data_IF_098839428985
#
_entry.id   IF_098839428985
#
_cell.length_a   1.000
_cell.length_b   1.000
_cell.length_c   1.000
_cell.angle_alpha   90.00
_cell.angle_beta   90.00
_cell.angle_gamma   90.00
#
_symmetry.space_group_name_H-M   'P 1'
#
loop_
_entity.id
_entity.type
_entity.pdbx_description
1 polymer ?
#
# COMPACT_ATOMS: atom_id res chain seq x y z
N UNK A 1 2.34 4.85 16.64
CA UNK A 1 3.45 4.01 16.29
C UNK A 1 4.08 2.92 17.22
N UNK A 2 4.35 1.30 16.98
CA UNK A 2 5.03 0.71 18.00
C UNK A 2 6.99 0.88 17.79
N UNK A 3 7.59 1.04 18.95
CA UNK A 3 8.75 0.86 18.66
C UNK A 3 9.30 -0.60 19.45
N UNK A 4 10.02 -1.13 18.82
CA UNK A 4 11.19 -2.45 20.26
C UNK A 4 12.68 -1.94 19.73
N UNK A 5 13.19 -2.22 20.53
CA UNK A 5 15.05 -2.28 20.59
C UNK A 5 15.27 -4.19 20.37
N UNK A 6 16.23 -3.61 18.89
CA UNK A 6 17.01 -4.42 18.70
C UNK A 6 16.34 -5.13 17.12
N UNK A 7 16.46 -5.74 16.48
CA UNK A 7 16.48 -6.16 14.99
C UNK A 7 15.83 -7.35 15.13
N UNK A 8 14.17 -7.62 15.20
CA UNK A 8 13.15 -8.72 15.35
C UNK A 8 12.82 -9.03 13.84
N UNK A 9 12.60 -10.65 13.39
CA UNK A 9 12.21 -10.99 12.28
C UNK A 9 10.92 -10.57 11.98
N UNK A 10 10.72 -10.17 10.83
CA UNK A 10 9.06 -9.62 10.40
C UNK A 10 8.24 -10.80 10.75
N UNK A 11 6.91 -10.70 11.10
CA UNK A 11 6.13 -12.09 11.43
C UNK A 11 5.79 -12.47 9.88
N UNK A 12 5.93 -14.06 9.82
CA UNK A 12 5.12 -14.44 8.87
C UNK A 12 3.82 -13.94 8.49
N UNK A 13 2.84 -13.95 8.90
CA UNK A 13 1.55 -13.80 8.82
C UNK A 13 1.21 -12.95 8.46
N UNK A 14 2.02 -11.65 7.55
CA UNK A 14 1.99 -10.22 6.84
C UNK A 14 1.60 -11.48 5.10
N UNK A 15 0.44 -12.02 5.39
CA UNK A 15 -0.11 -12.61 3.91
C UNK A 15 0.39 -12.07 2.71
N UNK A 16 0.19 -11.07 2.57
CA UNK A 16 0.35 -9.75 0.97
C UNK A 16 1.70 -8.90 1.50
N UNK A 17 2.65 -9.40 1.18
CA UNK A 17 4.19 -9.16 1.02
C UNK A 17 4.29 -8.41 -0.33
N UNK A 18 4.55 -6.63 0.12
CA UNK A 18 5.48 -6.37 -0.84
C UNK A 18 7.23 -6.56 -0.35
N UNK A 19 7.53 -7.22 -1.46
CA UNK A 19 9.04 -7.29 -1.68
C UNK A 19 9.53 -5.98 -2.20
N UNK A 20 8.97 -5.10 -2.88
CA UNK A 20 9.59 -3.92 -2.95
C UNK A 20 8.89 -2.74 -1.91
N UNK A 21 9.64 -1.43 -2.11
CA UNK A 21 9.08 -0.45 -1.23
C UNK A 21 7.59 0.42 -0.81
N UNK A 22 7.15 -0.46 -1.75
CA UNK A 22 6.10 -0.41 -2.02
C UNK A 22 4.69 -1.45 -1.99
N UNK A 23 3.35 -1.13 -1.81
CA UNK A 23 2.30 -1.97 -2.36
C UNK A 23 1.34 -1.17 -2.87
N UNK A 24 0.91 -2.24 -3.99
CA UNK A 24 -0.39 -1.75 -4.73
C UNK A 24 -1.72 -2.75 -4.71
N UNK A 25 -2.92 -2.27 -4.28
CA UNK A 25 -4.06 -2.42 -4.45
C UNK A 25 -5.44 -1.53 -5.16
N UNK A 26 -6.30 -2.21 -5.03
CA UNK A 26 -7.27 -1.65 -5.72
C UNK A 26 -8.26 -1.43 -4.35
N UNK A 27 -8.95 -0.42 -4.23
CA UNK A 27 -9.90 -0.75 -3.17
C UNK A 27 -11.51 -0.15 -4.19
N UNK A 28 -12.87 -0.78 -3.11
CA UNK A 28 -14.26 -0.20 -3.02
C UNK A 28 -14.26 0.62 -2.16
N UNK A 29 -15.24 1.22 -2.50
CA UNK A 29 -15.64 2.23 -1.01
C UNK A 29 -15.07 3.47 0.03
N UNK A 30 -14.39 2.57 0.77
CA UNK A 30 -12.97 3.57 1.44
C UNK A 30 -11.54 2.74 1.51
N UNK A 31 -10.81 3.24 1.72
CA UNK A 31 -9.10 3.26 1.84
C UNK A 31 -8.89 2.96 2.87
N UNK A 32 -8.55 1.69 2.62
CA UNK A 32 -7.79 0.76 4.24
C UNK A 32 -6.55 1.65 5.09
N UNK A 33 -6.79 1.02 5.87
CA UNK A 33 -5.91 1.16 6.95
C UNK A 33 -4.62 -0.07 6.85
N UNK A 34 -3.07 0.99 6.72
CA UNK A 34 -1.87 0.07 6.44
C UNK A 34 -0.99 0.01 7.35
N UNK A 35 -0.43 -1.49 7.66
CA UNK A 35 0.71 -1.46 8.73
C UNK A 35 1.76 -1.77 8.40
N UNK A 36 2.80 -0.84 8.42
CA UNK A 36 4.14 -0.89 7.82
C UNK A 36 5.11 -1.56 9.10
N UNK A 37 5.97 -2.52 8.75
CA UNK A 37 6.82 -3.34 9.68
C UNK A 37 8.36 -2.81 8.66
N UNK A 38 9.11 -1.93 9.77
CA UNK A 38 10.08 -2.33 9.33
C UNK A 38 11.34 -2.71 10.53
N UNK A 39 12.81 -2.46 10.05
CA UNK A 39 13.83 -2.73 10.66
C UNK A 39 14.65 -1.96 10.40
N UNK A 40 15.45 -1.32 11.43
CA UNK A 40 16.63 -0.27 10.52
C UNK A 40 18.09 -0.64 10.92
N UNK A 41 19.01 -0.56 10.37
CA UNK A 41 20.47 -0.63 11.65
C UNK A 41 21.47 0.29 10.94
N UNK A 42 22.56 1.06 11.50
CA UNK A 42 23.30 1.92 11.16
C UNK A 42 24.28 1.54 10.01
N UNK A 43 24.15 2.79 9.40
CA UNK A 43 24.94 3.07 7.97
C UNK A 43 25.93 3.67 8.15
N UNK A 44 26.18 4.53 9.45
CA UNK A 44 27.26 5.59 9.87
C UNK A 44 27.26 5.54 11.02
N UNK A 45 28.17 5.23 11.88
CA UNK A 45 28.77 5.33 13.28
C UNK A 45 28.26 6.68 13.87
N UNK A 46 26.98 7.01 13.84
CA UNK A 46 26.26 8.35 13.90
C UNK A 46 25.01 8.05 14.77
N UNK A 47 24.75 8.40 16.52
CA UNK A 47 23.83 8.20 17.37
C UNK A 47 22.87 9.05 16.93
N UNK A 48 22.59 9.58 16.13
CA UNK A 48 21.23 10.46 15.89
C UNK A 48 20.00 9.55 15.34
N UNK A 49 19.09 10.45 16.15
CA UNK A 49 17.48 10.09 15.80
C UNK A 49 17.15 11.36 14.96
N UNK A 50 16.29 10.34 13.64
CA UNK A 50 15.85 11.77 12.66
C UNK A 50 14.73 11.64 12.43
N UNK A 51 13.86 12.94 12.37
CA UNK A 51 12.25 13.23 11.80
C UNK A 51 12.48 12.79 10.55
N UNK A 52 11.39 12.17 9.82
CA UNK A 52 11.07 12.21 8.31
C UNK A 52 9.79 12.00 7.79
N UNK A 53 9.61 12.47 7.04
CA UNK A 53 8.04 11.98 5.86
C UNK A 53 8.48 10.77 5.35
N UNK A 54 8.14 9.48 5.66
CA UNK A 54 8.70 8.61 5.12
C UNK A 54 7.40 8.04 3.61
N UNK A 55 6.34 8.32 4.03
CA UNK A 55 5.24 7.82 3.08
C UNK A 55 4.89 8.61 1.52
N UNK A 56 4.97 8.14 0.28
CA UNK A 56 3.77 8.89 -0.90
C UNK A 56 2.89 7.91 -0.51
N UNK A 57 1.70 8.74 -1.13
CA UNK A 57 0.36 7.79 -1.30
C UNK A 57 -0.31 8.45 -2.60
N UNK A 58 -0.56 7.74 -3.43
CA UNK A 58 -0.56 7.66 -4.66
C UNK A 58 -2.37 7.06 -4.90
N UNK A 59 -3.78 7.67 -5.79
CA UNK A 59 -4.53 7.29 -6.18
C UNK A 59 -4.79 7.56 -7.41
N UNK A 60 -5.30 6.67 -7.98
CA UNK A 60 -5.35 6.49 -9.54
C UNK A 60 -4.40 7.02 -10.28
N UNK A 61 -3.20 6.90 -9.76
CA UNK A 61 -1.94 7.22 -10.51
C UNK A 61 -1.44 8.81 -9.65
N UNK A 62 -2.70 9.89 -9.27
CA UNK A 62 -2.19 11.49 -8.83
C UNK A 62 -1.56 10.94 -6.93
N UNK A 63 -0.35 11.64 -7.09
CA UNK A 63 0.36 11.86 -5.77
C UNK A 63 -1.06 12.65 -5.12
N UNK A 64 -1.08 12.33 -3.76
CA UNK A 64 -2.17 12.83 -2.88
C UNK A 64 -1.05 13.58 -1.86
N UNK A 65 -1.74 15.37 -1.58
CA UNK A 65 -1.02 15.53 -0.24
C UNK A 65 -1.67 14.94 1.01
N UNK A 66 -0.68 14.77 2.03
CA UNK A 66 -1.35 14.45 2.84
C UNK A 66 -1.78 15.49 3.79
N UNK A 67 -2.73 15.52 4.22
CA UNK A 67 -3.57 16.34 4.74
C UNK A 67 -3.32 15.74 6.57
N UNK A 68 -2.15 16.56 7.01
CA UNK A 68 -2.08 16.13 8.41
C UNK A 68 -1.98 18.30 8.42
N UNK A 69 -3.04 18.65 9.36
CA UNK A 69 -2.97 20.19 9.74
C UNK A 69 -1.85 20.69 10.53
N UNK A 70 -1.29 19.77 11.32
CA UNK A 70 0.10 20.23 12.38
C UNK A 70 1.01 19.28 12.07
N UNK A 71 1.09 18.55 11.62
CA UNK A 71 2.88 17.35 11.18
C UNK A 71 2.36 16.81 9.92
N UNK A 72 3.10 16.98 8.83
CA UNK A 72 3.21 15.50 8.21
C UNK A 72 4.19 14.36 8.71
N UNK A 73 3.43 13.20 8.50
CA UNK A 73 3.63 12.00 9.31
C UNK A 73 4.79 11.98 9.55
N UNK A 74 5.78 12.77 10.32
CA UNK A 74 6.86 13.01 10.71
C UNK A 74 7.38 11.61 12.15
N UNK A 75 7.92 10.62 11.46
CA UNK A 75 8.79 9.65 12.41
C UNK A 75 10.03 9.47 12.56
N UNK A 76 10.03 9.73 14.32
CA UNK A 76 11.57 9.69 14.52
C UNK A 76 11.95 7.89 14.72
N UNK A 77 12.69 8.22 13.89
CA UNK A 77 13.46 6.56 13.36
C UNK A 77 15.00 7.06 14.43
N UNK A 78 15.14 5.36 14.53
CA UNK A 78 16.98 5.67 15.06
C UNK A 78 17.40 4.24 14.53
N UNK A 79 18.17 3.84 14.45
CA UNK A 79 18.74 2.94 13.86
C UNK A 79 18.93 1.28 14.93
N UNK A 80 18.94 0.19 14.58
CA UNK A 80 18.90 -0.72 15.45
C UNK A 80 17.28 -1.27 15.99
N UNK A 81 16.58 -0.58 15.62
CA UNK A 81 15.37 -0.57 16.35
C UNK A 81 14.19 -1.22 14.83
N UNK A 82 12.98 -1.86 15.71
CA UNK A 82 12.20 -2.23 14.58
C UNK A 82 11.04 -1.64 14.80
N UNK A 83 10.10 -1.23 14.22
CA UNK A 83 8.93 -0.22 14.15
C UNK A 83 7.76 -1.09 13.67
N UNK A 84 6.26 -0.70 13.77
CA UNK A 84 5.14 -0.39 13.19
C UNK A 84 4.73 0.34 12.88
N UNK A 85 4.51 0.97 12.21
CA UNK A 85 2.93 1.74 11.66
C UNK A 85 2.31 1.87 11.52
N UNK A 86 1.17 1.92 12.31
CA UNK A 86 -0.33 1.95 11.80
C UNK A 86 -0.71 2.93 11.04
N UNK A 87 -1.16 3.59 9.65
CA UNK A 87 -1.31 4.38 8.85
C UNK A 87 -3.10 4.21 8.90
N UNK A 88 -3.86 4.63 8.77
CA UNK A 88 -5.18 5.49 8.53
C UNK A 88 -5.03 5.80 7.49
N UNK A 89 -5.25 5.10 6.12
CA UNK A 89 -4.39 6.23 5.02
C UNK A 89 -6.26 7.14 4.84
N UNK A 90 -7.26 6.76 5.38
CA UNK A 90 -8.41 7.74 4.99
C UNK A 90 -8.40 9.06 5.49
N UNK A 91 -7.46 8.63 6.92
CA UNK A 91 -7.66 10.14 7.72
C UNK A 91 -6.28 10.74 7.28
N UNK A 92 -5.20 10.55 6.61
CA UNK A 92 -3.93 11.04 6.19
C UNK A 92 -4.06 11.57 4.79
N UNK A 93 -5.39 11.29 4.05
CA UNK A 93 -5.15 11.91 2.85
C UNK A 93 -6.52 12.53 1.91
N UNK A 94 -6.47 13.86 2.02
CA UNK A 94 -7.76 15.07 1.10
C UNK A 94 -7.79 13.83 0.11
N UNK A 95 -9.00 13.30 0.60
CA UNK A 95 -10.35 12.58 -0.45
C UNK A 95 -10.91 13.82 -0.93
N UNK A 96 -10.28 14.47 -2.14
CA UNK A 96 -11.17 15.21 -3.29
C UNK A 96 -11.84 14.06 -4.00
N UNK A 97 -13.29 14.43 -4.04
CA UNK A 97 -13.80 13.75 -4.89
C UNK A 97 -13.80 13.24 -6.19
N UNK A 98 -12.61 14.00 -6.77
CA UNK A 98 -11.80 14.43 -7.95
C UNK A 98 -11.31 12.87 -8.03
N UNK A 99 -10.63 12.18 -6.59
CA UNK A 99 -9.97 11.18 -6.56
C UNK A 99 -10.62 9.81 -6.53
N UNK A 100 -11.69 9.94 -6.32
CA UNK A 100 -12.91 8.45 -6.20
C UNK A 100 -13.45 8.22 -7.34
N UNK A 101 -12.64 7.84 -8.55
CA UNK A 101 -13.83 8.52 -9.81
C UNK A 101 -14.26 7.45 -10.59
N UNK A 102 -14.35 6.12 -9.71
CA UNK A 102 -14.89 4.87 -10.05
C UNK A 102 -15.13 3.89 -8.95
N UNK A 103 -15.46 2.91 -9.26
CA UNK A 103 -16.42 2.04 -8.27
C UNK A 103 -15.29 1.37 -7.66
N UNK A 104 -14.15 1.28 -7.97
CA UNK A 104 -12.36 0.55 -8.28
C UNK A 104 -11.04 1.96 -8.26
N UNK A 105 -10.73 1.77 -7.00
CA UNK A 105 -9.76 2.66 -7.15
C UNK A 105 -8.50 2.24 -6.82
N UNK A 106 -7.66 2.79 -7.35
CA UNK A 106 -6.60 2.39 -7.31
C UNK A 106 -5.88 2.86 -6.71
N UNK A 107 -5.21 2.21 -5.36
CA UNK A 107 -4.01 3.01 -4.51
C UNK A 107 -2.87 2.43 -4.74
N UNK A 108 -1.69 3.02 -4.53
CA UNK A 108 -0.36 2.85 -4.46
C UNK A 108 0.40 3.89 -2.86
N UNK A 109 0.96 2.68 -1.96
CA UNK A 109 2.08 3.49 -1.16
C UNK A 109 3.39 2.83 -1.36
N UNK A 110 4.20 4.28 -1.43
CA UNK A 110 4.90 4.19 -1.31
C UNK A 110 5.89 4.73 -0.03
N UNK A 111 6.72 3.88 0.19
CA UNK A 111 7.95 4.81 1.29
C UNK A 111 9.34 4.89 1.15
N UNK A 112 10.27 6.03 1.20
CA UNK A 112 11.45 6.27 0.63
C UNK A 112 12.01 6.60 1.88
N UNK A 113 13.40 4.98 2.15
CA UNK A 113 14.13 5.41 3.13
C UNK A 113 15.35 5.83 2.27
N UNK A 114 15.24 6.49 1.37
CA UNK A 114 17.02 6.68 0.59
C UNK A 114 17.28 8.55 1.17
N UNK A 115 16.78 8.75 2.09
CA UNK A 115 17.01 9.94 3.09
C UNK A 115 17.33 9.89 3.97
N UNK A 116 17.47 8.94 4.25
CA UNK A 116 17.83 8.11 5.79
C UNK A 116 19.34 8.24 5.74
N UNK A 117 19.93 8.51 6.82
CA UNK A 117 20.91 8.28 8.00
C UNK A 117 21.20 6.51 7.84
N UNK A 118 20.57 6.33 7.71
CA UNK A 118 19.93 4.33 7.72
C UNK A 118 20.47 3.55 7.08
N UNK A 119 20.50 2.30 7.32
CA UNK A 119 20.06 0.92 6.65
C UNK A 119 18.71 0.02 7.15
N UNK A 120 18.14 0.49 5.87
CA UNK A 120 16.96 -0.65 6.02
C UNK A 120 17.98 -1.94 6.09
N UNK A 121 17.59 -3.13 6.84
CA UNK A 121 17.62 -4.34 7.08
C UNK A 121 16.68 -4.85 6.25
N UNK A 122 15.20 -4.98 6.85
CA UNK A 122 14.01 -5.41 6.11
C UNK A 122 12.64 -4.33 6.71
N UNK A 123 11.67 -4.63 5.23
CA UNK A 123 10.23 -3.87 5.77
C UNK A 123 9.28 -4.67 4.85
N UNK A 124 8.04 -4.64 5.41
CA UNK A 124 7.20 -5.32 4.59
C UNK A 124 6.02 -4.48 5.04
N UNK A 125 5.01 -4.22 3.98
CA UNK A 125 3.69 -3.54 4.53
C UNK A 125 2.47 -4.66 4.30
N UNK A 126 1.27 -4.34 5.23
CA UNK A 126 0.48 -5.15 5.33
C UNK A 126 -0.68 -4.48 5.13
N UNK A 127 -2.17 -4.86 4.76
CA UNK A 127 -3.39 -3.93 4.75
C UNK A 127 -3.83 -4.53 5.92
N UNK A 128 -4.41 -3.82 6.58
CA UNK A 128 -5.35 -4.18 7.97
C UNK A 128 -6.86 -4.75 7.67
N UNK A 129 -7.15 -5.64 7.44
CA UNK A 129 -8.21 -6.52 7.46
C UNK A 129 -9.51 -6.17 7.82
N UNK A 130 -9.43 -5.70 9.03
CA UNK A 130 -10.51 -5.71 10.09
C UNK A 130 -11.61 -4.28 9.73
N UNK A 131 -10.91 -3.24 9.11
CA UNK A 131 -12.24 -2.17 8.67
C UNK A 131 -12.62 -2.45 7.36
N UNK A 132 -12.13 -3.26 6.30
CA UNK A 132 -12.46 -3.15 4.83
C UNK A 132 -13.00 -4.68 4.95
N UNK A 133 -14.11 -5.09 4.00
CA UNK A 133 -14.18 -6.34 4.11
C UNK A 133 -13.00 -6.93 2.83
N UNK A 134 -12.44 -8.16 2.70
CA UNK A 134 -11.76 -8.38 1.93
C UNK A 134 -12.42 -8.12 0.40
N UNK A 135 -13.56 -8.32 0.30
CA UNK A 135 -14.11 -7.68 -1.11
C UNK A 135 -14.27 -6.62 -1.68
N UNK A 136 -13.86 -5.84 -0.43
CA UNK A 136 -13.63 -4.36 -1.31
C UNK A 136 -12.12 -3.89 -1.05
N UNK A 137 -11.22 -5.16 -1.32
CA UNK A 137 -9.93 -4.56 -1.77
C UNK A 137 -9.33 -5.70 -2.48
N UNK A 138 -8.82 -5.46 -4.00
CA UNK A 138 -8.41 -6.80 -4.67
C UNK A 138 -6.64 -6.07 -5.22
N UNK A 139 -5.98 -7.24 -5.18
CA UNK A 139 -4.50 -7.16 -5.85
C UNK A 139 -4.00 -6.78 -7.29
N UNK A 140 -4.76 -7.54 -7.68
CA UNK A 140 -4.96 -7.79 -8.99
C UNK A 140 -6.15 -6.47 -9.96
N UNK A 141 -5.77 -5.87 -10.90
CA UNK A 141 -6.47 -4.63 -11.70
C UNK A 141 -8.21 -5.55 -11.77
N UNK A 142 -9.15 -5.13 -11.36
CA UNK A 142 -10.47 -5.54 -11.14
C UNK A 142 -11.12 -5.57 -12.69
N UNK A 143 -11.09 -4.56 -13.31
CA UNK A 143 -11.26 -4.02 -14.95
C UNK A 143 -10.63 -5.17 -15.78
N UNK A 144 -9.64 -6.09 -15.33
CA UNK A 144 -9.00 -6.82 -16.58
C UNK A 144 -9.89 -8.43 -16.22
N UNK A 145 -10.61 -8.46 -15.00
CA UNK A 145 -10.92 -9.81 -15.26
C UNK A 145 -12.59 -9.99 -15.77
N UNK A 146 -13.51 -8.68 -16.32
CA UNK A 146 -14.58 -8.89 -17.25
C UNK A 146 -14.03 -8.41 -18.81
N UNK A 147 -12.82 -8.69 -19.53
CA UNK A 147 -12.27 -8.64 -20.44
C UNK A 147 -12.47 -10.51 -21.47
N UNK A 148 -12.73 -11.04 -20.45
CA UNK A 148 -13.08 -12.87 -21.01
C UNK A 148 -14.41 -12.88 -21.08
N UNK A 149 -15.34 -12.36 -20.60
CA UNK A 149 -16.61 -12.95 -20.64
C UNK A 149 -17.81 -12.42 -21.70
N UNK A 150 -16.94 -11.36 -22.11
CA UNK A 150 -17.55 -11.00 -23.66
C UNK A 150 -17.39 -11.37 -24.89
N UNK A 151 -16.46 -12.56 -25.08
CA UNK A 151 -15.74 -12.96 -26.49
C UNK A 151 -16.97 -14.58 -26.93
N UNK A 152 -18.25 -15.10 -26.02
CA UNK A 152 -18.65 -16.32 -26.33
C UNK A 152 -20.06 -16.47 -26.85
N UNK A 153 -20.28 -15.07 -27.42
CA UNK A 153 -21.99 -14.97 -27.82
C UNK A 153 -21.39 -14.28 -29.24
N UNK A 154 -21.14 -15.20 -30.27
CA UNK A 154 -21.26 -15.44 -32.18
C UNK A 154 -21.54 -17.19 -32.14
N UNK A 155 -22.82 -16.84 -32.71
CA UNK A 155 -23.72 -18.29 -33.14
C UNK A 155 -23.50 -18.32 -34.52
N UNK A 156 -22.57 -19.57 -34.85
CA UNK A 156 -22.65 -20.35 -36.30
C UNK A 156 -23.85 -21.01 -35.97
N UNK A 157 -25.07 -20.57 -36.16
CA UNK A 157 -26.59 -21.68 -36.61
C UNK A 157 -26.02 -22.33 -37.93
N UNK A 158 -26.62 -23.41 -37.88
CA UNK A 158 -26.25 -24.71 -39.14
C UNK A 158 -27.09 -23.65 -40.40
N UNK A 159 -26.30 -23.96 -41.44
CA UNK A 159 -27.39 -24.44 -42.81
C UNK A 159 -26.90 -25.83 -43.69
N UNK A 160 -27.46 -26.43 -43.32
CA UNK A 160 -27.69 -27.89 -44.40
C UNK A 160 -27.84 -27.54 -45.74
N UNK A 161 -26.11 -27.89 -46.82
CA UNK A 161 -27.10 -28.21 -48.23
C UNK A 161 -26.34 -29.14 -48.93
N UNK A 162 -27.67 -30.33 -48.98
CA UNK A 162 -27.55 -31.53 -49.86
C UNK A 162 -27.09 -30.96 -51.27
N UNK A 163 -26.42 -31.70 -51.70
CA UNK A 163 -26.46 -32.51 -53.13
C UNK A 163 -25.45 -33.41 -53.50
#
# INVERSE_FOLDING_TARGET
>A
MFCLTGTLRIPESFKHQSTRQTISFWFHNKLPSIALFCTTGHKYNTNFSSIFSIFKIFLNGIECALDCPSHPPYFTIEPDHTYLFCLPLQDMVRMDEVLLKSEWNHAVVRYDFSIMPFDLKESRMHIFKQESSMEDIQFTNPYKKQELDDDDDDVLGDDDDDD
#
